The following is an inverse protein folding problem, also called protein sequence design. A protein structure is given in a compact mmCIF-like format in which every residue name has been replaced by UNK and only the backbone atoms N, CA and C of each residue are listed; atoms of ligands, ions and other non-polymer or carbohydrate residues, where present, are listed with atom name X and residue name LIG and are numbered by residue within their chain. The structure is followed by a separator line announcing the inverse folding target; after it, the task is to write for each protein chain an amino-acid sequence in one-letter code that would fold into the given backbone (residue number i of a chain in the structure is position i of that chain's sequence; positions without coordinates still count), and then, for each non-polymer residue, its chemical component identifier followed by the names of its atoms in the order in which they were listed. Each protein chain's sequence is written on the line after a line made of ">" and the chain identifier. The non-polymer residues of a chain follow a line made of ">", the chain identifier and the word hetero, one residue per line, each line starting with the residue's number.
data_IF_093129481631
#
_entry.id   IF_093129481631
#
_cell.length_a   1.000
_cell.length_b   1.000
_cell.length_c   1.000
_cell.angle_alpha   90.00
_cell.angle_beta   90.00
_cell.angle_gamma   90.00
#
_symmetry.space_group_name_H-M   'P 1'
#
loop_
_entity.id
_entity.type
_entity.pdbx_description
1 polymer ?
#
# COMPACT_ATOMS: atom_id res chain seq x y z
N UNK A 1 14.91 -27.74 -44.30
CA UNK A 1 15.78 -26.68 -44.28
C UNK A 1 15.00 -25.61 -43.46
N UNK A 2 13.93 -24.64 -44.09
CA UNK A 2 13.17 -23.64 -43.87
C UNK A 2 12.32 -23.64 -42.12
N UNK A 3 11.95 -24.92 -42.08
CA UNK A 3 11.55 -25.79 -40.77
C UNK A 3 12.63 -25.56 -39.50
N UNK A 4 13.99 -26.69 -40.20
CA UNK A 4 15.29 -26.09 -39.07
C UNK A 4 15.14 -24.70 -38.59
N UNK A 5 15.57 -24.30 -39.85
CA UNK A 5 16.04 -22.40 -39.27
C UNK A 5 14.95 -22.08 -38.44
N UNK A 6 13.63 -21.97 -38.77
CA UNK A 6 12.43 -21.40 -37.85
C UNK A 6 12.67 -22.12 -36.30
N UNK A 7 12.79 -23.36 -36.47
CA UNK A 7 12.97 -23.55 -34.61
C UNK A 7 13.89 -23.15 -34.30
N UNK A 8 14.81 -23.14 -34.83
CA UNK A 8 16.43 -22.35 -33.98
C UNK A 8 15.94 -20.52 -33.84
N UNK A 9 15.54 -20.36 -34.79
CA UNK A 9 15.17 -18.49 -34.40
C UNK A 9 14.18 -18.71 -33.17
N UNK A 10 12.86 -19.98 -33.11
CA UNK A 10 12.11 -19.35 -31.86
C UNK A 10 12.82 -20.12 -30.75
N UNK A 11 14.15 -20.55 -30.44
CA UNK A 11 14.57 -21.53 -28.86
C UNK A 11 15.60 -20.06 -29.07
N UNK A 12 16.22 -19.76 -29.96
CA UNK A 12 16.71 -17.85 -29.50
C UNK A 12 15.81 -17.11 -28.80
N UNK A 13 14.83 -17.02 -29.68
CA UNK A 13 13.68 -15.96 -29.07
C UNK A 13 13.19 -16.38 -27.88
N UNK A 14 12.76 -17.26 -27.21
CA UNK A 14 12.24 -18.12 -26.28
C UNK A 14 13.53 -17.95 -24.82
N UNK A 15 14.82 -18.00 -25.01
CA UNK A 15 15.83 -18.03 -24.41
C UNK A 15 16.46 -16.42 -24.16
N UNK A 16 15.98 -15.56 -24.72
CA UNK A 16 16.08 -14.26 -24.62
C UNK A 16 15.10 -13.50 -24.06
N UNK A 17 13.74 -13.69 -23.92
CA UNK A 17 12.41 -13.29 -23.33
C UNK A 17 12.94 -14.37 -21.85
N UNK A 18 12.87 -15.73 -21.87
CA UNK A 18 13.07 -16.08 -20.44
C UNK A 18 14.36 -15.18 -19.34
N UNK A 19 15.63 -15.09 -20.10
CA UNK A 19 16.53 -14.31 -19.38
C UNK A 19 15.96 -13.29 -18.74
N UNK A 20 14.89 -12.15 -19.57
CA UNK A 20 14.74 -11.19 -18.51
C UNK A 20 12.86 -11.11 -17.89
N UNK A 21 13.19 -12.68 -17.11
CA UNK A 21 11.83 -12.70 -16.79
C UNK A 21 12.01 -13.03 -15.17
N UNK A 22 12.44 -11.98 -14.76
CA UNK A 22 12.57 -11.54 -13.33
C UNK A 22 10.94 -10.98 -12.90
N UNK A 23 10.16 -12.03 -13.25
CA UNK A 23 8.94 -12.08 -12.58
C UNK A 23 8.66 -11.26 -11.35
N UNK A 24 7.54 -10.13 -11.34
CA UNK A 24 7.33 -9.40 -10.02
C UNK A 24 7.29 -10.17 -8.97
N UNK A 25 8.56 -10.55 -8.27
CA UNK A 25 8.22 -11.84 -7.11
C UNK A 25 9.55 -10.59 -6.21
N UNK A 26 9.86 -10.18 -5.37
CA UNK A 26 10.62 -9.24 -4.31
C UNK A 26 11.41 -10.09 -3.98
N UNK A 27 12.47 -9.87 -4.26
CA UNK A 27 14.25 -11.05 -3.70
C UNK A 27 13.99 -10.54 -2.22
N UNK A 28 15.42 -11.29 -2.24
CA UNK A 28 15.92 -10.93 -1.12
C UNK A 28 16.14 -9.39 -0.55
N UNK A 29 15.56 -9.01 0.65
CA UNK A 29 16.10 -7.87 0.74
C UNK A 29 18.05 -7.18 0.58
N UNK A 30 18.11 -6.28 0.10
CA UNK A 30 19.77 -6.13 0.56
C UNK A 30 19.74 -4.38 0.36
N UNK A 31 19.70 -4.21 1.51
CA UNK A 31 19.74 -2.58 2.49
C UNK A 31 20.88 -1.46 1.44
N UNK A 32 21.66 -2.51 1.01
CA UNK A 32 23.41 -1.51 0.57
C UNK A 32 22.60 -1.16 -0.81
N UNK A 33 21.68 -1.64 -1.67
CA UNK A 33 21.01 -1.22 -2.61
C UNK A 33 19.80 -0.26 -2.60
N UNK A 34 19.65 0.23 -1.52
CA UNK A 34 18.44 0.57 -0.76
C UNK A 34 19.00 2.33 -1.38
N UNK A 35 18.42 3.23 -2.42
CA UNK A 35 18.61 4.80 -2.04
C UNK A 35 17.75 5.29 -0.86
N UNK A 36 18.85 6.23 -0.60
CA UNK A 36 18.04 6.68 1.24
C UNK A 36 17.53 8.26 0.85
N UNK A 37 16.27 8.07 1.21
CA UNK A 37 15.31 8.95 1.01
C UNK A 37 15.19 10.38 1.45
N UNK A 38 15.79 11.32 0.85
CA UNK A 38 16.03 12.81 0.92
C UNK A 38 15.28 13.58 0.97
N UNK A 39 14.92 14.87 1.91
CA UNK A 39 13.85 15.56 1.97
C UNK A 39 12.68 14.94 1.60
N UNK A 40 11.80 14.01 2.38
CA UNK A 40 10.55 13.87 1.98
C UNK A 40 9.52 14.72 2.64
N UNK A 41 8.40 15.46 1.81
CA UNK A 41 7.87 16.43 2.33
C UNK A 41 6.79 15.74 3.38
N UNK A 42 6.84 14.40 3.82
CA UNK A 42 5.71 13.86 4.92
C UNK A 42 6.68 12.82 5.01
N UNK A 43 5.68 11.52 5.86
CA UNK A 43 6.79 10.14 6.15
C UNK A 43 7.45 9.57 5.67
N UNK A 44 8.15 8.93 6.04
CA UNK A 44 9.27 7.85 5.21
C UNK A 44 8.05 6.23 5.70
N UNK A 45 7.67 5.33 4.15
CA UNK A 45 7.47 4.43 4.48
C UNK A 45 8.22 3.53 4.06
N UNK A 46 8.18 1.78 4.20
CA UNK A 46 8.36 1.11 3.22
C UNK A 46 7.70 0.57 2.14
N UNK A 47 8.61 0.69 0.97
CA UNK A 47 8.59 0.75 -0.34
C UNK A 47 7.41 -0.65 -0.49
N UNK A 48 7.27 -1.27 -1.81
CA UNK A 48 6.15 -2.33 -2.21
C UNK A 48 7.08 -3.78 -1.69
N UNK A 49 8.32 -4.00 -1.96
CA UNK A 49 8.20 -5.27 -1.32
C UNK A 49 9.22 -5.18 0.40
N UNK A 50 8.52 -3.93 1.14
CA UNK A 50 8.57 -4.14 2.36
C UNK A 50 10.29 -4.02 3.09
N UNK A 51 11.27 -3.63 1.84
CA UNK A 51 12.52 -3.69 2.03
C UNK A 51 13.21 -2.04 2.02
N UNK A 52 13.14 -1.65 1.27
CA UNK A 52 13.52 -0.05 0.95
C UNK A 52 12.61 0.96 1.65
N UNK A 53 13.11 1.94 2.13
CA UNK A 53 12.55 3.20 2.80
C UNK A 53 12.47 3.94 1.41
N UNK A 54 11.35 4.74 1.50
CA UNK A 54 10.77 5.93 0.67
C UNK A 54 9.96 6.79 1.02
N UNK A 55 10.03 7.60 0.19
CA UNK A 55 8.84 8.88 0.69
C UNK A 55 7.18 8.44 0.74
N UNK A 56 6.66 8.95 1.43
CA UNK A 56 4.85 8.85 1.31
C UNK A 56 4.15 9.07 0.10
N UNK A 57 3.17 8.68 -0.39
CA UNK A 57 2.84 9.86 -1.55
C UNK A 57 1.70 10.70 -0.23
N UNK A 58 2.00 11.95 -1.31
CA UNK A 58 0.91 13.06 -0.67
C UNK A 58 -0.53 13.22 -0.91
N UNK A 59 -1.04 13.74 -0.35
CA UNK A 59 -2.34 14.73 -0.73
C UNK A 59 -2.50 14.00 -2.56
N UNK A 60 -3.59 14.05 -3.23
CA UNK A 60 -3.88 14.25 -4.51
C UNK A 60 -2.61 13.90 -5.40
N UNK A 61 -1.85 12.55 -5.27
CA UNK A 61 -0.89 11.93 -5.60
C UNK A 61 -1.49 10.46 -6.36
N UNK A 62 -0.64 9.77 -7.27
CA UNK A 62 -1.43 8.65 -7.12
C UNK A 62 -1.24 7.66 -6.37
N UNK A 63 -1.81 6.58 -5.93
CA UNK A 63 -1.01 5.73 -5.56
C UNK A 63 -1.96 3.95 -5.61
N UNK A 64 -0.95 2.86 -5.03
CA UNK A 64 -1.57 2.13 -5.58
C UNK A 64 -1.37 1.46 -6.60
N UNK A 65 -2.47 0.69 -7.35
CA UNK A 65 -1.70 0.29 -8.94
C UNK A 65 -1.39 -1.29 -8.64
N UNK A 66 -1.07 -1.59 -9.92
CA UNK A 66 -0.33 -3.33 -10.13
C UNK A 66 0.84 -3.56 -9.22
N UNK A 67 0.10 -4.37 -8.23
CA UNK A 67 1.02 -4.76 -7.29
C UNK A 67 1.91 -3.73 -6.16
N UNK A 68 0.81 -2.43 -6.06
CA UNK A 68 1.51 -1.29 -5.60
C UNK A 68 2.59 -0.06 -6.06
N UNK A 69 2.96 -0.19 -7.50
CA UNK A 69 4.06 0.28 -8.19
C UNK A 69 3.59 1.84 -7.88
N UNK A 70 2.31 2.27 -7.75
CA UNK A 70 2.15 3.77 -7.44
C UNK A 70 2.64 4.06 -6.12
N UNK A 71 2.94 3.13 -5.25
CA UNK A 71 3.53 3.91 -3.69
C UNK A 71 2.87 3.82 -2.84
N UNK A 72 2.68 4.08 -1.58
CA UNK A 72 1.87 4.13 -0.53
C UNK A 72 1.94 5.48 -0.10
N UNK A 73 0.66 5.43 0.30
CA UNK A 73 0.11 7.32 0.99
C UNK A 73 1.06 7.50 2.34
N UNK A 74 0.70 8.85 2.83
CA UNK A 74 1.19 9.34 4.26
C UNK A 74 0.32 8.94 5.39
N UNK A 75 0.74 9.18 6.45
CA UNK A 75 -0.10 9.15 7.55
C UNK A 75 -0.92 9.69 7.50
N UNK A 76 -2.25 9.55 7.76
CA UNK A 76 -4.07 10.32 7.74
C UNK A 76 -4.30 10.31 6.16
N UNK A 77 -3.58 9.78 5.16
CA UNK A 77 -4.09 9.37 3.75
C UNK A 77 -4.25 8.16 3.38
N UNK A 78 -5.57 8.19 2.68
CA UNK A 78 -5.93 6.50 2.25
C UNK A 78 -5.72 6.70 1.06
N UNK A 79 -5.53 5.40 0.07
CA UNK A 79 -5.51 5.49 -1.41
C UNK A 79 -6.55 4.73 -1.70
N UNK A 80 -7.57 5.81 -2.54
CA UNK A 80 -8.93 5.47 -2.99
C UNK A 80 -8.73 5.42 -4.43
N UNK A 81 -9.36 4.43 -5.42
CA UNK A 81 -9.86 3.47 -5.82
C UNK A 81 -10.88 4.26 -6.58
N UNK A 82 -11.35 5.01 -7.54
CA UNK A 82 -12.73 5.00 -8.17
C UNK A 82 -12.75 4.46 -8.83
N UNK A 83 -14.18 3.54 -8.98
CA UNK A 83 -14.23 2.79 -10.20
C UNK A 83 -14.61 3.45 -11.47
N UNK A 84 -13.95 2.92 -12.74
CA UNK A 84 -14.62 3.61 -14.02
C UNK A 84 -15.50 3.85 -14.10
N UNK A 85 -16.28 4.65 -14.61
CA UNK A 85 -18.09 4.94 -14.98
C UNK A 85 -18.64 3.87 -15.61
N UNK A 86 -18.55 3.18 -16.41
CA UNK A 86 -18.44 2.25 -17.31
C UNK A 86 -19.34 0.99 -16.69
N UNK A 87 -18.93 0.94 -14.96
CA UNK A 87 -19.76 -0.42 -14.50
C UNK A 87 -18.42 -1.38 -14.30
N UNK A 88 -17.84 -1.46 -14.56
CA UNK A 88 -16.64 -2.69 -14.34
C UNK A 88 -16.65 -2.84 -13.00
N UNK A 89 -16.00 -3.97 -12.15
CA UNK A 89 -15.86 -4.03 -11.15
C UNK A 89 -13.99 -3.80 -10.71
N UNK A 90 -14.04 -3.55 -9.69
CA UNK A 90 -12.50 -2.47 -9.01
C UNK A 90 -12.30 -3.41 -8.81
N UNK A 91 -11.08 -3.90 -9.71
CA UNK A 91 -9.31 -4.66 -9.33
C UNK A 91 -8.82 -4.38 -8.27
N UNK A 92 -7.29 -5.16 -7.54
CA UNK A 92 -6.39 -4.25 -6.60
C UNK A 92 -6.05 -3.42 -7.86
N UNK A 93 -5.76 -3.62 -9.13
CA UNK A 93 -4.66 -3.48 -9.58
C UNK A 93 -5.23 -2.21 -10.11
N UNK A 94 -5.76 -0.63 -10.11
CA UNK A 94 -6.45 0.40 -10.61
C UNK A 94 -5.85 1.36 -9.21
N UNK A 95 -5.24 2.18 -10.66
CA UNK A 95 -4.86 3.43 -9.37
C UNK A 95 -5.36 4.53 -8.90
N UNK A 96 -5.40 4.51 -7.67
CA UNK A 96 -6.01 5.31 -6.98
C UNK A 96 -5.07 6.83 -6.97
N UNK A 97 -5.78 7.74 -5.85
CA UNK A 97 -5.60 8.55 -5.54
C UNK A 97 -5.48 8.97 -3.70
N UNK A 98 -4.69 9.19 -3.51
CA UNK A 98 -4.63 9.64 -2.04
C UNK A 98 -4.89 10.58 -1.39
N UNK A 99 -6.59 10.19 -0.40
CA UNK A 99 -7.71 11.45 -0.07
C UNK A 99 -6.99 11.62 1.54
N UNK A 100 -7.12 12.29 2.14
CA UNK A 100 -7.24 12.61 3.53
C UNK A 100 -8.48 11.64 4.32
N UNK A 101 -8.15 10.51 4.58
CA UNK A 101 -9.21 10.55 6.04
C UNK A 101 -9.67 11.20 6.89
N UNK A 102 -10.53 11.29 6.29
CA UNK A 102 -11.54 12.01 7.04
C UNK A 102 -12.29 11.28 8.73
N UNK A 103 -10.74 10.75 8.93
CA UNK A 103 -10.68 10.47 10.91
C UNK A 103 -11.16 11.86 11.05
N UNK A 104 -12.08 12.39 11.47
CA UNK A 104 -12.40 13.01 12.48
C UNK A 104 -11.90 12.09 13.57
N UNK A 105 -10.66 13.47 14.56
CA UNK A 105 -10.06 12.85 15.41
C UNK A 105 -8.31 12.71 15.24
N UNK A 106 -8.09 14.04 14.72
CA UNK A 106 -6.36 14.74 14.48
C UNK A 106 -6.27 14.51 16.25
N UNK A 107 -4.98 14.06 16.50
CA UNK A 107 -4.54 14.26 17.81
C UNK A 107 -4.25 15.30 18.54
N UNK A 108 -4.95 16.13 18.65
CA UNK A 108 -4.71 17.42 19.56
C UNK A 108 -6.60 18.58 19.73
N UNK A 109 -7.46 17.74 19.62
CA UNK A 109 -8.55 17.58 19.83
C UNK A 109 -9.81 17.54 19.62
N UNK A 110 -10.53 16.47 20.35
CA UNK A 110 -11.75 15.99 20.01
C UNK A 110 -12.18 14.54 19.00
N UNK A 111 -12.00 13.81 19.84
CA UNK A 111 -12.66 12.55 19.22
C UNK A 111 -14.07 12.75 20.11
N UNK A 112 -14.81 13.62 20.05
CA UNK A 112 -16.29 14.15 20.21
C UNK A 112 -17.18 13.32 19.19
N UNK A 113 -17.28 11.94 19.52
CA UNK A 113 -18.50 11.22 19.79
C UNK A 113 -19.33 11.69 20.75
N UNK A 114 -19.92 13.06 20.16
CA UNK A 114 -20.90 13.43 21.33
C UNK A 114 -22.39 12.50 21.63
N UNK A 115 -22.27 11.44 21.49
CA UNK A 115 -23.28 10.50 22.09
C UNK A 115 -22.97 9.46 22.52
N UNK A 116 -21.60 9.38 23.09
CA UNK A 116 -20.99 8.03 24.45
C UNK A 116 -20.96 8.83 25.61
N UNK A 117 -20.76 10.04 25.52
CA UNK A 117 -20.26 10.41 27.19
C UNK A 117 -21.77 10.90 27.74
N UNK A 118 -22.82 11.02 27.36
CA UNK A 118 -24.42 11.44 28.25
C UNK A 118 -24.54 9.89 28.62
N UNK A 119 -23.63 8.70 27.96
CA UNK A 119 -24.45 7.28 28.44
C UNK A 119 -23.70 7.36 29.54
N UNK A 120 -22.45 7.36 29.75
CA UNK A 120 -21.60 6.81 31.00
C UNK A 120 -21.48 7.21 32.43
N UNK A 121 -22.26 8.31 32.68
CA UNK A 121 -22.30 9.37 33.95
C UNK A 121 -23.41 8.44 34.63
N UNK A 122 -24.24 7.56 34.11
CA UNK A 122 -25.85 7.47 35.39
C UNK A 122 -25.47 5.89 35.38
N UNK A 123 -24.42 5.44 35.23
CA UNK A 123 -24.08 3.91 35.83
C UNK A 123 -22.55 3.95 36.78
N UNK A 124 -22.70 3.81 37.89
CA UNK A 124 -21.43 3.31 38.68
C UNK A 124 -21.24 1.81 38.27
N UNK A 125 -19.91 1.58 38.48
CA UNK A 125 -19.58 -0.05 38.53
C UNK A 125 -20.10 -0.75 37.89
N UNK A 126 -18.90 -1.87 37.85
CA UNK A 126 -19.58 -3.04 36.67
C UNK A 126 -18.72 -3.24 35.86
N UNK A 127 -18.01 -4.15 35.66
CA UNK A 127 -16.69 -4.31 33.99
C UNK A 127 -15.67 -4.10 33.99
N UNK A 128 -14.79 -4.60 35.07
CA UNK A 128 -14.07 -5.29 34.99
C UNK A 128 -14.32 -6.74 33.98
N UNK A 129 -13.70 -6.86 32.82
CA UNK A 129 -13.33 -7.79 32.33
C UNK A 129 -12.33 -7.54 31.09
N UNK A 130 -11.89 -8.23 30.45
CA UNK A 130 -10.86 -8.25 29.66
C UNK A 130 -9.92 -6.88 28.56
N UNK A 131 -9.13 -7.28 28.86
CA UNK A 131 -7.94 -7.66 28.32
C UNK A 131 -6.20 -7.86 28.82
N UNK A 132 -6.24 -8.98 29.33
CA UNK A 132 -4.97 -9.53 29.65
C UNK A 132 -5.14 -10.46 28.22
N UNK A 133 -3.70 -10.51 28.09
CA UNK A 133 -3.45 -11.68 26.94
C UNK A 133 -3.21 -10.88 25.56
N UNK A 134 -1.74 -11.02 25.12
CA UNK A 134 -0.69 -12.05 25.00
C UNK A 134 0.88 -11.85 24.61
N UNK A 135 1.51 -11.62 25.22
CA UNK A 135 3.32 -12.15 24.75
C UNK A 135 3.22 -11.08 23.90
N UNK A 136 4.80 -10.69 23.55
CA UNK A 136 6.13 -11.42 24.77
C UNK A 136 7.32 -10.20 24.92
#
# INVERSE_FOLDING_TARGET
>A
MYLGVKCVLITQLVILVAKNSRALVCLRCDESKCEEPKNCPGSVVLGICGCCSVCAKQKNESCGGVYGLHGTCDRGLRCVIRPPLNGDSITEYEVGVCEGTHSRCDESSLCMSTLCFLYSASLSRIFYFQSQGHHQ
#
